data_IF_698275522451
#
_entry.id   IF_698275522451
#
_cell.length_a   1.000
_cell.length_b   1.000
_cell.length_c   1.000
_cell.angle_alpha   90.00
_cell.angle_beta   90.00
_cell.angle_gamma   90.00
#
_symmetry.space_group_name_H-M   'P 1'
#
loop_
_entity.id
_entity.type
_entity.pdbx_description
1 polymer ?
#
# COMPACT_ATOMS: atom_id res chain seq x y z
N UNK A 1 9.35 -0.06 -28.93
CA UNK A 1 8.96 0.69 -27.47
C UNK A 1 9.59 1.20 -26.76
N UNK A 2 10.04 2.29 -26.22
CA UNK A 2 11.46 2.33 -25.45
C UNK A 2 10.93 3.35 -24.36
N UNK A 3 10.75 3.12 -23.25
CA UNK A 3 10.32 3.71 -22.39
C UNK A 3 11.42 3.69 -21.40
N UNK A 4 11.36 5.03 -20.65
CA UNK A 4 12.86 5.62 -20.15
C UNK A 4 11.84 6.63 -18.58
N UNK A 5 12.93 6.40 -17.80
CA UNK A 5 12.37 7.03 -16.44
C UNK A 5 13.86 7.80 -16.13
N UNK A 6 13.23 8.85 -15.07
CA UNK A 6 14.10 9.85 -14.61
C UNK A 6 13.25 10.56 -13.21
N UNK A 7 14.25 10.97 -12.62
CA UNK A 7 14.01 11.88 -11.50
C UNK A 7 14.01 13.62 -11.57
N UNK A 8 14.41 14.01 -12.43
CA UNK A 8 14.52 15.30 -13.05
C UNK A 8 13.86 16.15 -12.83
N UNK A 9 13.78 17.27 -11.84
CA UNK A 9 12.96 18.32 -11.04
C UNK A 9 12.18 18.13 -10.24
N UNK A 10 12.24 16.79 -9.52
CA UNK A 10 11.37 16.71 -7.74
C UNK A 10 12.28 17.23 -7.02
N UNK A 11 13.53 17.78 -7.04
CA UNK A 11 14.15 18.33 -5.76
C UNK A 11 13.23 19.95 -6.06
N UNK A 12 13.07 20.45 -6.66
CA UNK A 12 12.94 21.83 -7.06
C UNK A 12 11.03 21.85 -6.40
N UNK A 13 10.54 20.52 -6.91
CA UNK A 13 9.29 20.21 -6.61
C UNK A 13 8.76 20.55 -5.10
N UNK A 14 9.46 19.68 -4.52
CA UNK A 14 9.31 19.44 -3.17
C UNK A 14 9.51 21.24 -2.16
N UNK A 15 10.61 21.69 -2.40
CA UNK A 15 10.76 23.32 -1.70
C UNK A 15 9.37 24.06 -2.20
N UNK A 16 8.63 23.57 -2.87
CA UNK A 16 7.56 25.20 -3.48
C UNK A 16 5.99 24.54 -3.14
N UNK A 17 5.62 23.21 -2.98
CA UNK A 17 4.53 22.72 -2.40
C UNK A 17 4.01 23.26 -0.94
N UNK A 18 4.68 25.06 -0.42
CA UNK A 18 4.60 25.26 1.06
C UNK A 18 2.86 26.25 0.44
N UNK A 19 1.76 26.13 0.67
CA UNK A 19 1.12 26.55 1.25
C UNK A 19 0.27 27.79 0.51
N UNK A 20 -0.07 27.01 -1.03
CA UNK A 20 -0.66 27.67 -2.23
C UNK A 20 -2.65 27.30 -2.44
N UNK A 21 -3.20 28.18 -1.47
CA UNK A 21 -4.78 27.51 -1.70
C UNK A 21 -5.22 27.09 -2.84
N UNK A 22 -4.33 26.50 -3.75
CA UNK A 22 -4.81 26.71 -5.42
C UNK A 22 -5.14 25.11 -5.17
N UNK A 23 -6.45 24.55 -6.06
CA UNK A 23 -6.67 23.38 -6.28
C UNK A 23 -5.36 22.30 -6.69
N UNK A 24 -5.58 21.32 -6.20
CA UNK A 24 -4.49 19.73 -6.92
C UNK A 24 -4.63 20.01 -8.35
N UNK A 25 -5.27 20.47 -9.09
CA UNK A 25 -5.79 19.96 -10.71
C UNK A 25 -4.10 21.55 -10.65
N UNK A 26 -4.68 22.56 -10.24
CA UNK A 26 -3.66 23.60 -10.24
C UNK A 26 -2.00 23.64 -10.17
N UNK A 27 -1.99 22.81 -8.93
CA UNK A 27 -0.76 22.34 -8.46
C UNK A 27 -0.32 21.47 -9.47
N UNK A 28 -0.51 20.82 -9.94
CA UNK A 28 -0.25 19.13 -11.05
C UNK A 28 0.06 19.93 -12.50
N UNK A 29 -0.54 20.68 -12.85
CA UNK A 29 -0.27 21.40 -14.03
C UNK A 29 0.93 22.44 -14.05
N UNK A 30 1.29 23.20 -12.62
CA UNK A 30 2.73 23.76 -12.69
C UNK A 30 3.56 23.23 -11.91
N UNK A 31 3.57 22.16 -11.41
CA UNK A 31 4.61 20.59 -11.38
C UNK A 31 4.62 20.05 -13.10
N UNK A 32 3.90 20.05 -13.78
CA UNK A 32 4.30 19.12 -14.57
C UNK A 32 5.11 20.34 -15.77
N UNK A 33 4.45 21.65 -15.74
CA UNK A 33 5.22 22.72 -16.40
C UNK A 33 6.91 23.25 -16.09
N UNK A 34 6.80 22.83 -14.55
CA UNK A 34 8.52 23.09 -13.79
C UNK A 34 9.04 21.71 -14.69
N UNK A 35 8.83 20.79 -14.43
CA UNK A 35 9.35 19.17 -14.92
C UNK A 35 9.60 19.52 -16.57
N UNK A 36 8.61 19.72 -17.53
CA UNK A 36 9.50 20.52 -18.61
C UNK A 36 10.40 21.40 -19.06
N UNK A 37 10.39 22.38 -17.99
CA UNK A 37 11.14 23.44 -18.51
C UNK A 37 12.57 22.66 -17.72
N UNK A 38 12.74 22.19 -16.73
CA UNK A 38 13.89 21.58 -16.23
C UNK A 38 14.32 20.17 -17.64
N UNK A 39 13.46 19.17 -17.72
CA UNK A 39 13.60 18.66 -18.99
C UNK A 39 14.78 19.64 -20.87
N UNK A 40 14.23 20.49 -21.12
CA UNK A 40 14.89 21.48 -21.97
C UNK A 40 16.14 21.81 -21.32
N UNK A 41 16.40 21.54 -20.07
CA UNK A 41 17.49 22.37 -19.36
C UNK A 41 18.93 21.38 -19.75
N UNK A 42 18.61 19.95 -19.52
CA UNK A 42 19.16 18.54 -19.54
C UNK A 42 19.24 18.03 -21.03
N UNK A 43 18.68 18.42 -21.65
CA UNK A 43 17.91 17.48 -23.23
C UNK A 43 18.20 18.22 -24.13
N UNK A 44 19.05 18.03 -25.30
CA UNK A 44 18.68 18.72 -26.51
C UNK A 44 17.62 18.75 -27.11
N UNK A 45 16.90 19.70 -27.89
CA UNK A 45 15.41 19.99 -28.96
C UNK A 45 15.73 18.58 -29.85
N UNK A 46 16.42 18.36 -30.21
CA UNK A 46 16.51 17.51 -31.23
C UNK A 46 16.08 15.58 -30.41
N UNK A 47 16.59 15.59 -29.05
CA UNK A 47 16.07 14.05 -28.31
C UNK A 47 14.68 14.57 -27.77
N UNK A 48 14.28 15.88 -27.45
CA UNK A 48 13.03 15.91 -27.00
C UNK A 48 11.75 15.35 -28.11
N UNK A 49 11.88 16.59 -29.28
CA UNK A 49 11.31 16.49 -30.54
C UNK A 49 11.10 14.60 -30.75
N UNK A 50 12.12 13.59 -30.44
CA UNK A 50 11.35 12.74 -30.70
C UNK A 50 10.83 11.46 -29.97
N UNK A 51 10.46 12.36 -28.45
CA UNK A 51 10.01 11.56 -27.92
C UNK A 51 8.27 11.99 -28.03
N UNK A 52 7.55 10.64 -27.76
CA UNK A 52 6.31 10.50 -28.29
C UNK A 52 4.99 11.47 -27.12
N UNK A 53 5.63 11.15 -25.71
CA UNK A 53 4.74 11.39 -24.89
C UNK A 53 5.48 11.36 -23.53
N UNK A 54 5.41 12.36 -22.16
CA UNK A 54 6.04 12.71 -21.36
C UNK A 54 5.06 12.78 -20.09
N UNK A 55 4.83 11.78 -19.39
CA UNK A 55 4.30 11.24 -18.35
C UNK A 55 4.71 11.84 -16.94
N UNK A 56 4.39 12.99 -15.89
CA UNK A 56 5.19 13.57 -14.92
C UNK A 56 3.80 12.80 -13.77
N UNK A 57 4.33 11.74 -13.08
CA UNK A 57 3.40 11.25 -11.98
C UNK A 57 3.57 12.18 -10.63
N UNK A 58 2.38 12.49 -9.86
CA UNK A 58 2.18 13.49 -8.99
C UNK A 58 2.48 12.53 -7.89
N UNK A 59 2.63 13.38 -6.58
CA UNK A 59 3.03 13.18 -5.14
C UNK A 59 1.80 11.52 -5.01
N UNK A 60 1.99 10.69 -4.28
CA UNK A 60 0.89 9.85 -3.91
C UNK A 60 -0.25 10.50 -2.56
N UNK A 61 -1.65 10.85 -3.03
CA UNK A 61 -1.92 10.72 -1.57
C UNK A 61 -2.43 9.66 -0.83
N UNK A 62 -2.70 9.53 0.24
CA UNK A 62 -3.17 8.87 1.64
C UNK A 62 -4.10 7.58 1.03
N UNK A 63 -5.07 7.88 0.30
CA UNK A 63 -5.99 6.80 0.08
C UNK A 63 -4.99 6.18 -0.95
N UNK A 64 -4.43 6.63 -2.38
CA UNK A 64 -2.84 5.93 -3.26
C UNK A 64 -2.35 4.50 -2.44
N UNK A 65 -1.97 5.43 -1.45
CA UNK A 65 -1.06 4.35 -0.41
C UNK A 65 -1.82 3.04 -0.21
N UNK A 66 -2.22 3.62 0.67
CA UNK A 66 -3.81 2.08 1.41
C UNK A 66 -4.18 1.39 0.01
N UNK A 67 -4.08 2.05 -1.54
CA UNK A 67 -4.70 0.87 -2.35
C UNK A 67 -3.27 0.22 -2.43
N UNK A 68 -1.90 0.63 -2.51
CA UNK A 68 -0.73 0.08 -2.17
C UNK A 68 -0.41 -1.22 -1.06
N UNK A 69 -1.07 -0.57 0.00
CA UNK A 69 -1.06 -1.65 1.15
C UNK A 69 -1.87 -2.76 0.73
N UNK A 70 -3.42 -2.73 0.00
CA UNK A 70 -4.20 -3.99 0.16
C UNK A 70 -3.17 -4.83 -1.00
N UNK A 71 -2.47 -4.24 -2.06
CA UNK A 71 -2.04 -5.17 -3.07
C UNK A 71 -0.89 -5.53 -2.59
N UNK A 72 0.03 -4.91 -1.52
CA UNK A 72 1.33 -5.85 -0.60
C UNK A 72 0.79 -7.12 -0.27
N UNK A 73 -0.66 -6.65 -0.01
CA UNK A 73 -1.35 -8.09 1.14
C UNK A 73 -1.56 -9.33 0.90
N UNK A 74 -2.30 -8.69 -0.85
CA UNK A 74 -2.51 -10.65 -1.90
C UNK A 74 -1.52 -10.93 -1.10
N UNK A 75 -0.26 -10.69 -1.17
CA UNK A 75 1.57 -11.65 -0.69
C UNK A 75 1.02 -12.47 0.29
N UNK A 76 0.68 -11.39 1.54
CA UNK A 76 0.54 -12.37 3.02
C UNK A 76 -1.06 -13.05 2.39
N UNK A 77 -2.55 -12.93 2.26
CA UNK A 77 -3.65 -13.85 1.97
C UNK A 77 -2.72 -15.02 0.89
N UNK A 78 -1.58 -15.22 0.00
CA UNK A 78 -1.31 -15.66 -0.60
C UNK A 78 -0.15 -17.29 0.39
N UNK A 79 0.23 -16.34 1.09
CA UNK A 79 1.18 -17.12 2.19
C UNK A 79 0.25 -18.04 3.24
N UNK A 80 -0.64 -17.35 3.84
CA UNK A 80 -1.84 -18.04 5.03
C UNK A 80 -2.64 -19.30 4.25
N UNK A 81 -3.08 -18.72 3.37
CA UNK A 81 -3.69 -20.08 2.05
C UNK A 81 -3.44 -21.29 2.62
N UNK A 82 -2.27 -21.30 2.47
CA UNK A 82 -1.53 -22.59 2.82
C UNK A 82 -1.61 -23.25 4.54
N UNK A 83 -2.07 -22.47 4.57
CA UNK A 83 -2.23 -22.72 6.08
C UNK A 83 -3.73 -22.76 6.77
N UNK A 84 -4.59 -22.44 5.53
CA UNK A 84 -6.04 -22.66 5.76
C UNK A 84 -5.99 -21.53 6.77
N UNK A 85 -5.84 -20.10 6.73
CA UNK A 85 -6.15 -19.11 7.30
C UNK A 85 -6.29 -17.82 6.77
N UNK A 86 -7.38 -16.21 6.91
CA UNK A 86 -7.38 -15.19 6.06
C UNK A 86 -6.96 -14.31 7.20
N UNK A 87 -6.95 -13.57 6.66
CA UNK A 87 -6.24 -11.87 7.05
C UNK A 87 -6.90 -10.95 6.78
N UNK A 88 -7.58 -9.85 7.89
CA UNK A 88 -8.42 -9.05 7.21
C UNK A 88 -8.07 -7.42 8.05
N UNK A 89 -8.00 -6.60 7.61
CA UNK A 89 -7.22 -5.25 8.20
C UNK A 89 -8.44 -4.30 8.30
N UNK A 90 -8.71 -3.48 9.41
CA UNK A 90 -9.18 -2.60 9.66
C UNK A 90 -8.87 -1.47 8.76
N UNK A 91 -9.96 -0.26 8.57
CA UNK A 91 -9.58 0.72 8.05
C UNK A 91 -8.36 1.18 8.65
N UNK A 92 -8.56 1.94 10.12
CA UNK A 92 -7.66 2.60 11.02
C UNK A 92 -6.12 2.02 10.89
N UNK A 93 -6.06 0.08 10.55
CA UNK A 93 -4.78 -0.56 10.44
C UNK A 93 -4.37 -0.24 9.51
N UNK A 94 -4.92 -0.09 8.17
CA UNK A 94 -4.90 0.32 6.74
C UNK A 94 -4.12 2.02 6.92
N UNK A 95 -4.87 2.59 7.52
CA UNK A 95 -4.43 4.24 7.65
C UNK A 95 -3.33 4.15 8.33
N UNK A 96 -2.84 3.35 9.50
CA UNK A 96 -1.63 3.44 10.10
C UNK A 96 -0.66 3.05 9.41
N UNK A 97 -0.37 1.39 8.61
CA UNK A 97 0.21 0.85 7.61
C UNK A 97 0.60 2.25 6.78
N UNK A 98 -0.44 2.41 6.35
CA UNK A 98 0.41 3.84 4.61
C UNK A 98 0.84 4.93 5.61
N UNK A 99 0.84 5.19 6.45
CA UNK A 99 1.69 6.07 7.18
C UNK A 99 2.44 6.15 7.53
N UNK A 100 2.36 5.12 8.48
CA UNK A 100 4.27 4.27 9.36
C UNK A 100 5.18 4.23 8.02
N UNK A 101 4.49 3.63 6.80
CA UNK A 101 5.19 3.22 5.70
C UNK A 101 5.39 4.03 4.13
N UNK A 102 5.04 5.36 4.40
CA UNK A 102 4.93 6.59 3.51
C UNK A 102 6.04 7.86 3.94
N UNK A 103 7.13 8.27 3.21
CA UNK A 103 7.85 8.91 2.93
C UNK A 103 8.06 10.31 2.02
N UNK A 104 8.13 11.38 2.71
CA UNK A 104 7.94 12.45 1.49
C UNK A 104 8.99 12.47 0.68
N UNK A 105 10.18 12.38 0.88
CA UNK A 105 11.39 12.23 0.00
C UNK A 105 11.55 10.56 -1.19
N UNK A 106 10.75 9.18 0.09
CA UNK A 106 11.35 8.00 -1.15
C UNK A 106 9.70 7.43 -1.58
N UNK A 107 8.55 8.66 -0.90
CA UNK A 107 7.29 7.91 -1.60
C UNK A 107 7.15 6.81 -1.12
N UNK A 108 6.49 5.42 -1.61
CA UNK A 108 6.16 4.24 -0.94
C UNK A 108 7.30 3.28 -0.28
N UNK A 109 7.88 3.57 -0.73
CA UNK A 109 9.37 2.58 -0.87
C UNK A 109 9.62 2.03 0.29
N UNK A 110 9.62 3.05 1.57
CA UNK A 110 9.36 2.06 2.92
C UNK A 110 8.23 1.04 3.21
N UNK A 111 7.15 1.43 2.50
CA UNK A 111 5.97 1.03 3.12
C UNK A 111 6.09 -1.11 3.11
N UNK A 112 6.99 -1.29 2.28
CA UNK A 112 7.11 -3.01 2.46
C UNK A 112 8.06 -3.18 3.53
N UNK A 113 9.07 -2.63 4.14
CA UNK A 113 9.59 -2.73 5.59
C UNK A 113 8.94 -2.66 6.55
N UNK A 114 7.73 -1.68 6.10
CA UNK A 114 6.57 -1.48 7.34
C UNK A 114 5.74 -2.19 7.60
N UNK A 115 5.38 -2.77 6.50
CA UNK A 115 4.41 -4.00 6.24
C UNK A 115 4.94 -5.50 7.07
N UNK A 116 6.06 -5.62 6.70
CA UNK A 116 7.00 -6.69 7.40
C UNK A 116 7.10 -6.74 8.75
N UNK A 117 7.91 -5.86 9.25
CA UNK A 117 8.04 -5.29 10.56
C UNK A 117 6.51 -4.92 11.23
N UNK A 118 5.56 -4.30 10.95
CA UNK A 118 4.29 -4.00 12.08
C UNK A 118 3.61 -5.19 11.91
N UNK A 119 3.43 -5.84 10.39
CA UNK A 119 2.24 -7.21 10.64
C UNK A 119 2.79 -8.32 9.95
N UNK A 120 3.99 -8.94 9.32
CA UNK A 120 3.98 -10.03 8.73
C UNK A 120 4.76 -10.76 9.90
N UNK A 121 6.15 -9.85 10.49
CA UNK A 121 6.61 -10.89 11.65
C UNK A 121 5.80 -10.87 12.77
N UNK A 122 5.03 -10.01 13.91
CA UNK A 122 4.41 -10.42 14.30
C UNK A 122 3.14 -11.12 14.32
N UNK A 123 2.76 -11.53 13.36
CA UNK A 123 1.61 -12.42 12.88
C UNK A 123 2.58 -14.24 12.62
N UNK A 124 3.89 -14.09 11.94
CA UNK A 124 4.49 -14.76 12.15
C UNK A 124 4.72 -15.89 13.23
N UNK A 125 4.77 -14.95 13.90
CA UNK A 125 5.61 -15.29 16.04
C UNK A 125 4.14 -15.61 16.31
N UNK A 126 3.26 -15.00 16.25
CA UNK A 126 1.99 -15.52 16.71
C UNK A 126 1.23 -17.14 16.16
N UNK A 127 1.72 -17.47 15.01
CA UNK A 127 1.50 -18.32 14.33
C UNK A 127 1.89 -19.29 14.38
N UNK A 128 3.21 -19.22 15.09
CA UNK A 128 4.91 -20.12 15.31
C UNK A 128 4.04 -20.07 16.69
N UNK A 129 3.17 -20.10 17.66
CA UNK A 129 3.16 -19.85 18.56
C UNK A 129 1.99 -20.63 18.86
N UNK A 130 1.24 -21.51 17.80
CA UNK A 130 -0.42 -21.65 17.84
C UNK A 130 -1.47 -21.19 18.05
N UNK A 131 -1.27 -19.92 17.83
CA UNK A 131 -2.33 -18.95 18.48
C UNK A 131 -3.71 -18.57 17.79
N UNK A 132 -3.41 -19.44 16.70
CA UNK A 132 -4.55 -19.75 15.20
C UNK A 132 -4.98 -20.87 15.04
N UNK A 133 -6.79 -21.68 14.93
CA UNK A 133 -6.81 -22.39 14.59
C UNK A 133 -6.68 -22.60 12.90
N UNK A 134 -6.70 -23.55 12.05
CA UNK A 134 -7.21 -23.76 10.54
C UNK A 134 -8.82 -22.92 10.27
N UNK A 135 -8.93 -22.47 9.75
CA UNK A 135 -10.35 -21.82 9.05
C UNK A 135 -10.43 -20.68 10.05
N UNK A 136 -9.90 -20.23 10.53
CA UNK A 136 -9.63 -18.55 11.00
C UNK A 136 -9.62 -17.43 10.57
N UNK A 137 -9.92 -16.46 10.55
CA UNK A 137 -10.27 -15.55 9.97
C UNK A 137 -9.50 -14.73 11.03
N UNK A 138 -7.86 -13.73 11.04
CA UNK A 138 -7.86 -13.27 11.79
C UNK A 138 -7.70 -11.57 11.09
N UNK A 139 -8.66 -10.94 12.20
CA UNK A 139 -9.02 -9.53 12.15
C UNK A 139 -7.61 -8.42 12.74
N UNK A 140 -7.30 -7.68 11.79
CA UNK A 140 -6.34 -6.68 12.54
C UNK A 140 -6.71 -5.75 12.45
N UNK A 141 -6.06 -5.01 13.74
CA UNK A 141 -6.77 -3.75 14.44
C UNK A 141 -5.90 -2.86 14.63
N UNK A 142 -6.03 -1.32 14.79
CA UNK A 142 -5.20 -0.18 15.62
C UNK A 142 -5.91 -0.60 17.23
N UNK A 143 -4.51 -0.73 18.31
CA UNK A 143 -4.70 -0.13 19.18
C UNK A 143 -4.16 1.24 19.04
N UNK A 144 -4.91 2.32 19.07
CA UNK A 144 -4.58 3.57 19.66
C UNK A 144 -4.15 4.31 20.45
N UNK A 145 -4.35 3.60 21.61
CA UNK A 145 -3.19 3.90 22.83
C UNK A 145 -1.74 3.51 22.71
N UNK A 146 -1.62 2.09 21.86
CA UNK A 146 0.25 2.05 21.72
C UNK A 146 0.38 2.11 20.58
N UNK A 147 -0.37 2.77 19.77
CA UNK A 147 -0.11 2.49 18.45
C UNK A 147 1.10 1.44 17.58
N UNK A 148 0.37 0.01 17.98
CA UNK A 148 0.50 -0.92 17.37
C UNK A 148 -0.87 -1.92 16.71
N UNK A 149 -0.21 -2.73 15.83
CA UNK A 149 -1.63 -3.63 15.16
C UNK A 149 -1.49 -4.56 16.02
N UNK A 150 -2.83 -4.76 16.47
CA UNK A 150 -3.66 -5.73 17.74
C UNK A 150 -4.24 -7.02 16.59
N UNK A 151 -4.33 -8.07 17.12
CA UNK A 151 -4.33 -9.53 16.03
C UNK A 151 -5.44 -10.31 16.51
N UNK A 152 -6.62 -10.68 16.40
CA UNK A 152 -7.70 -11.33 16.60
C UNK A 152 -8.52 -12.24 16.01
N UNK A 153 -8.31 -13.44 16.59
CA UNK A 153 -9.22 -14.67 15.63
C UNK A 153 -10.24 -14.13 15.75
N UNK A 154 -11.19 -14.62 14.70
CA UNK A 154 -12.66 -14.61 14.61
C UNK A 154 -12.82 -16.28 14.07
N UNK A 155 -13.38 -16.87 14.84
CA UNK A 155 -13.93 -18.41 14.61
C UNK A 155 -14.41 -18.32 13.52
N UNK A 156 -14.83 -18.95 12.19
CA UNK A 156 -15.58 -19.30 11.24
C UNK A 156 -16.83 -19.62 12.38
N UNK A 157 -18.13 -19.52 11.95
CA UNK A 157 -19.26 -20.09 12.71
C UNK A 157 -19.21 -21.21 12.56
N UNK A 158 -19.65 -22.47 13.59
CA UNK A 158 -19.37 -23.48 13.43
C UNK A 158 -20.30 -24.21 12.58
N UNK A 159 -20.03 -24.50 11.48
CA UNK A 159 -21.56 -25.29 10.53
C UNK A 159 -22.13 -26.22 11.18
N UNK A 160 -23.34 -26.38 11.06
CA UNK A 160 -24.14 -27.39 11.85
C UNK A 160 -24.31 -28.72 11.12
N UNK A 161 -24.05 -29.43 12.37
CA UNK A 161 -23.66 -31.10 11.65
C UNK A 161 -24.69 -31.13 10.87
N UNK A 162 -23.94 -31.41 9.78
CA UNK A 162 -24.67 -32.13 8.29
C UNK A 162 -25.12 -33.84 8.80
N UNK A 163 -26.94 -33.38 9.02
CA UNK A 163 -27.24 -34.26 9.30
C UNK A 163 -27.54 -35.49 8.35
N UNK A 164 -26.65 -36.16 8.11
CA UNK A 164 -26.98 -37.90 7.37
C UNK A 164 -28.29 -38.13 7.18
N UNK A 165 -28.86 -38.04 6.44
CA UNK A 165 -30.76 -38.41 6.61
C UNK A 165 -30.12 -40.08 5.78
N UNK A 166 -29.67 -41.26 6.66
CA UNK A 166 -29.59 -42.02 5.82
C UNK A 166 -31.25 -42.58 5.23
N UNK A 167 -30.90 -42.27 3.41
CA UNK A 167 -32.40 -43.19 2.68
C UNK A 167 -32.30 -44.47 2.61
N UNK A 168 -32.59 -45.36 3.70
CA UNK A 168 -33.34 -46.53 3.37
C UNK A 168 -34.41 -46.51 2.67
N UNK A 169 -34.96 -46.82 1.80
CA UNK A 169 -36.06 -47.72 1.43
C UNK A 169 -35.81 -48.03 -0.51
#
# INVERSE_FOLDING_TARGET
>A
IIIMTSNLGTKDIAKNVGFSSLSEVDNYEKMKSKVREELKRYFKPEFLNRIDETIVFHELTLDEVKEIVDLMLDRVHEQLKNSDLEVVLSDEAKEYLATEGYDKEFGARPLRRSIQRLLEDPLSEELLMGKYKAGSTIVVSLDSENQKLEFEPVEAPDEPPVDFVDSES
#
